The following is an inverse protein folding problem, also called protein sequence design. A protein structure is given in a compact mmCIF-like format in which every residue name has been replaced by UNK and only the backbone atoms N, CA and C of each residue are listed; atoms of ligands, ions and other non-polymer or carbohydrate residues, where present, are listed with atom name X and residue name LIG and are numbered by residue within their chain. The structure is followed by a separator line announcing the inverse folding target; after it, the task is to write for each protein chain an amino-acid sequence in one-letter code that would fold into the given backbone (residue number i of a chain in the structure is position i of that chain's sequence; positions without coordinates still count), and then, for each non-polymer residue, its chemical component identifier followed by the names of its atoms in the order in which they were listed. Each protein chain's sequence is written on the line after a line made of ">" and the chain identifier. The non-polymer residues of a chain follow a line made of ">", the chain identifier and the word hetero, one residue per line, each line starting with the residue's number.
data_IF_780550972470
#
_entry.id   IF_780550972470
#
_cell.length_a   1.000
_cell.length_b   1.000
_cell.length_c   1.000
_cell.angle_alpha   90.00
_cell.angle_beta   90.00
_cell.angle_gamma   90.00
#
_symmetry.space_group_name_H-M   'P 1'
#
loop_
_entity.id
_entity.type
_entity.pdbx_description
1 polymer ?
#
# COMPACT_ATOMS: atom_id res chain seq x y z
N UNK A 1 11.60 22.19 -24.02
CA UNK A 1 11.12 20.82 -23.33
C UNK A 1 11.24 20.23 -23.63
N UNK A 2 12.46 19.26 -22.88
CA UNK A 2 13.19 18.32 -23.40
C UNK A 2 12.03 16.94 -22.80
N UNK A 3 11.47 15.89 -23.83
CA UNK A 3 10.98 14.78 -23.88
C UNK A 3 11.64 14.15 -22.56
N UNK A 4 10.77 13.34 -21.56
CA UNK A 4 11.47 12.46 -20.16
C UNK A 4 11.82 11.30 -21.50
N UNK A 5 13.10 10.97 -21.23
CA UNK A 5 13.50 9.55 -22.07
C UNK A 5 12.60 8.62 -21.61
N UNK A 6 11.81 7.47 -21.94
CA UNK A 6 11.47 6.55 -21.74
C UNK A 6 12.14 5.84 -20.62
N UNK A 7 11.67 5.29 -19.49
CA UNK A 7 13.14 4.56 -18.58
C UNK A 7 13.15 3.42 -19.52
N UNK A 8 13.99 3.06 -20.15
CA UNK A 8 14.32 1.82 -20.07
C UNK A 8 13.93 0.67 -19.57
N UNK A 9 13.28 -0.73 -19.91
CA UNK A 9 12.67 -1.69 -19.29
C UNK A 9 14.07 -2.69 -18.74
N UNK A 10 13.90 -2.97 -17.06
CA UNK A 10 14.67 -3.87 -16.88
C UNK A 10 14.27 -5.17 -16.99
N UNK A 11 15.26 -6.04 -17.75
CA UNK A 11 14.75 -7.19 -18.20
C UNK A 11 14.55 -7.90 -16.72
N UNK A 12 13.36 -9.06 -17.41
CA UNK A 12 12.57 -9.62 -15.74
C UNK A 12 13.84 -10.47 -15.24
N UNK A 13 13.88 -10.41 -14.24
CA UNK A 13 14.64 -10.92 -12.99
C UNK A 13 14.08 -12.75 -13.57
N UNK A 14 14.87 -13.67 -13.27
CA UNK A 14 14.43 -15.20 -13.25
C UNK A 14 14.27 -15.59 -11.94
N UNK A 15 13.03 -14.61 -11.17
CA UNK A 15 12.57 -14.55 -9.55
C UNK A 15 10.90 -14.73 -10.51
N UNK A 16 10.92 -13.76 -11.53
CA UNK A 16 9.39 -12.89 -12.24
C UNK A 16 8.33 -14.10 -12.71
N UNK A 17 9.20 -15.78 -12.55
CA UNK A 17 8.63 -16.65 -13.83
C UNK A 17 7.80 -17.35 -12.85
N UNK A 18 6.23 -18.30 -13.16
CA UNK A 18 6.22 -19.17 -12.71
C UNK A 18 7.38 -20.43 -12.83
N UNK A 19 6.97 -21.66 -11.99
CA UNK A 19 8.04 -22.74 -12.62
C UNK A 19 7.75 -23.36 -13.70
N UNK A 20 8.35 -24.33 -14.43
CA UNK A 20 8.55 -25.08 -15.51
C UNK A 20 7.09 -26.02 -15.46
N UNK A 21 5.77 -26.23 -15.59
CA UNK A 21 4.78 -26.64 -14.98
C UNK A 21 3.79 -26.53 -13.85
N UNK A 22 3.58 -25.87 -14.01
CA UNK A 22 2.95 -25.29 -12.76
C UNK A 22 2.01 -25.91 -13.03
N UNK A 23 1.20 -25.75 -12.02
CA UNK A 23 -0.04 -26.47 -12.13
C UNK A 23 -1.35 -25.10 -11.99
N UNK A 24 -2.35 -25.86 -13.34
CA UNK A 24 -3.18 -24.90 -13.63
C UNK A 24 -4.18 -25.83 -13.59
N UNK A 25 -5.97 -25.43 -13.12
CA UNK A 25 -6.72 -26.02 -13.24
C UNK A 25 -7.10 -27.65 -13.02
N UNK A 26 -6.76 -28.24 -12.09
CA UNK A 26 -7.01 -29.67 -11.89
C UNK A 26 -8.52 -29.89 -11.82
N UNK A 27 -8.95 -29.85 -12.65
CA UNK A 27 -10.42 -30.50 -12.42
C UNK A 27 -10.84 -32.33 -12.79
N UNK A 28 -12.13 -32.70 -11.72
CA UNK A 28 -12.36 -33.82 -11.62
C UNK A 28 -13.79 -34.13 -12.98
N UNK A 29 -13.01 -35.00 -13.61
CA UNK A 29 -14.32 -35.56 -14.54
C UNK A 29 -15.54 -36.39 -13.60
N UNK A 30 -16.38 -36.15 -14.23
CA UNK A 30 -17.41 -37.08 -13.51
C UNK A 30 -17.13 -38.37 -13.35
N UNK A 31 -17.81 -38.89 -12.10
CA UNK A 31 -16.81 -40.30 -11.29
C UNK A 31 -15.64 -40.55 -11.02
N UNK A 32 -14.46 -39.75 -11.52
CA UNK A 32 -13.20 -39.73 -11.54
C UNK A 32 -12.78 -39.56 -9.76
N UNK A 33 -12.40 -40.98 -9.15
CA UNK A 33 -11.22 -40.44 -7.73
C UNK A 33 -10.35 -39.88 -8.08
N UNK A 34 -9.99 -38.52 -7.13
CA UNK A 34 -9.13 -37.34 -7.14
C UNK A 34 -7.79 -38.40 -6.50
N UNK A 35 -6.56 -39.06 -7.58
CA UNK A 35 -5.49 -39.43 -6.55
C UNK A 35 -3.93 -38.65 -6.88
N UNK A 36 -4.14 -37.82 -5.58
CA UNK A 36 -2.84 -36.82 -5.73
C UNK A 36 -1.58 -37.32 -5.69
N UNK A 37 -1.19 -38.82 -5.78
CA UNK A 37 -0.01 -38.81 -6.04
C UNK A 37 0.20 -39.23 -7.45
N UNK A 38 -0.30 -39.37 -8.47
CA UNK A 38 -0.65 -39.65 -9.99
C UNK A 38 -0.95 -37.82 -10.23
N UNK A 39 -1.81 -37.33 -10.24
CA UNK A 39 -1.76 -35.87 -10.41
C UNK A 39 -0.90 -34.87 -10.16
N UNK A 40 0.77 -35.62 -9.60
CA UNK A 40 1.90 -34.84 -9.53
C UNK A 40 2.82 -36.07 -10.09
N UNK A 41 2.92 -37.11 -10.07
CA UNK A 41 3.76 -38.45 -10.64
C UNK A 41 4.42 -37.70 -12.37
N UNK A 42 5.74 -37.82 -12.10
CA UNK A 42 6.71 -37.07 -13.65
C UNK A 42 6.60 -35.50 -13.68
N UNK A 43 5.78 -34.32 -12.46
CA UNK A 43 6.21 -33.21 -12.56
C UNK A 43 6.59 -32.67 -11.16
N UNK A 44 6.99 -33.99 -10.49
CA UNK A 44 7.92 -33.41 -8.77
C UNK A 44 8.39 -32.43 -9.38
N UNK A 45 9.44 -32.94 -10.00
CA UNK A 45 11.48 -32.30 -10.14
C UNK A 45 10.66 -30.82 -11.40
N UNK A 46 9.63 -30.54 -11.40
CA UNK A 46 9.58 -29.48 -12.31
C UNK A 46 8.65 -28.34 -11.12
N UNK A 47 8.02 -28.93 -10.45
CA UNK A 47 7.32 -27.87 -9.54
C UNK A 47 7.83 -28.12 -8.14
N UNK A 48 9.00 -28.94 -7.65
CA UNK A 48 9.92 -28.50 -6.55
C UNK A 48 11.95 -28.92 -7.21
N UNK A 49 12.57 -27.84 -7.65
CA UNK A 49 13.44 -28.18 -8.00
C UNK A 49 14.52 -28.94 -7.31
N UNK A 50 15.31 -29.60 -7.46
CA UNK A 50 16.33 -30.33 -6.63
C UNK A 50 17.33 -29.95 -5.96
N UNK A 51 17.58 -29.94 -4.71
CA UNK A 51 18.63 -29.41 -4.08
C UNK A 51 19.86 -29.19 -4.74
N UNK A 52 20.55 -29.97 -5.78
CA UNK A 52 21.39 -29.68 -6.88
C UNK A 52 21.05 -28.79 -8.09
N UNK A 53 20.16 -28.52 -8.03
CA UNK A 53 19.30 -27.33 -9.46
C UNK A 53 18.79 -25.87 -8.82
N UNK A 54 18.62 -25.98 -7.46
CA UNK A 54 17.94 -25.23 -6.96
C UNK A 54 18.98 -23.73 -6.66
N UNK A 55 18.48 -22.44 -7.33
CA UNK A 55 19.59 -21.63 -6.80
C UNK A 55 18.50 -20.99 -5.85
N UNK A 56 19.02 -20.66 -4.73
CA UNK A 56 18.48 -19.66 -3.44
C UNK A 56 17.33 -18.77 -3.85
N UNK A 57 17.31 -18.05 -5.13
CA UNK A 57 16.94 -17.59 -5.91
C UNK A 57 15.62 -17.23 -6.42
N UNK A 58 15.45 -18.80 -5.90
CA UNK A 58 13.77 -19.48 -6.56
C UNK A 58 13.29 -19.81 -5.38
N UNK A 59 12.30 -18.52 -5.63
CA UNK A 59 10.79 -19.02 -4.70
C UNK A 59 10.21 -19.79 -4.89
N UNK A 60 10.21 -21.18 -4.27
CA UNK A 60 9.31 -22.32 -3.80
C UNK A 60 7.71 -22.31 -3.61
N UNK A 61 7.27 -21.22 -2.72
CA UNK A 61 6.23 -20.89 -2.62
C UNK A 61 4.83 -20.45 -3.53
N UNK A 62 5.71 -20.25 -4.71
CA UNK A 62 4.98 -18.97 -6.17
C UNK A 62 4.09 -20.08 -6.62
N UNK A 63 2.95 -19.84 -6.67
CA UNK A 63 2.04 -20.55 -7.53
C UNK A 63 0.58 -19.58 -7.99
N UNK A 64 0.53 -19.34 -9.41
CA UNK A 64 -0.13 -18.63 -9.87
C UNK A 64 -0.17 -16.93 -9.42
N UNK A 65 0.95 -16.85 -9.17
CA UNK A 65 1.06 -15.53 -9.12
C UNK A 65 1.96 -14.54 -9.86
N UNK A 66 1.18 -13.25 -10.87
CA UNK A 66 1.87 -13.20 -12.30
C UNK A 66 2.70 -12.33 -12.00
N UNK A 67 3.60 -12.29 -12.30
CA UNK A 67 5.14 -11.17 -12.71
C UNK A 67 4.01 -9.45 -12.69
N UNK A 68 2.99 -9.60 -13.11
CA UNK A 68 2.76 -8.08 -13.06
C UNK A 68 1.76 -7.56 -11.99
N UNK A 69 1.44 -8.22 -11.17
CA UNK A 69 0.52 -8.33 -10.11
C UNK A 69 2.01 -7.84 -8.78
N UNK A 70 2.68 -8.60 -8.71
CA UNK A 70 3.85 -8.75 -8.21
C UNK A 70 4.72 -7.20 -8.42
N UNK A 71 5.08 -6.81 -9.10
CA UNK A 71 5.75 -5.70 -9.87
C UNK A 71 4.57 -4.19 -8.97
N UNK A 72 3.31 -4.75 -9.59
CA UNK A 72 1.99 -3.41 -8.51
C UNK A 72 2.34 -3.41 -7.14
N UNK A 73 2.14 -4.66 -6.48
CA UNK A 73 2.61 -4.54 -5.38
C UNK A 73 3.82 -4.36 -4.60
N UNK A 74 5.06 -4.42 -5.39
CA UNK A 74 5.75 -3.64 -5.20
C UNK A 74 6.05 -2.44 -5.41
N UNK A 75 5.47 -1.73 -6.55
CA UNK A 75 4.94 -0.46 -6.61
C UNK A 75 4.17 0.38 -5.05
N UNK A 76 3.00 -0.35 -5.15
CA UNK A 76 2.36 -0.19 -4.22
C UNK A 76 3.26 -0.17 -2.80
N UNK A 77 4.30 -0.85 -2.35
CA UNK A 77 4.56 -0.89 -0.74
C UNK A 77 5.41 0.59 -0.92
N UNK A 78 6.58 0.83 -2.62
CA UNK A 78 7.01 2.63 -2.62
C UNK A 78 5.90 3.61 -2.34
N UNK A 79 4.71 3.26 -2.79
CA UNK A 79 3.77 4.64 -2.30
C UNK A 79 3.04 4.87 -1.01
N UNK A 80 2.94 3.51 -0.39
CA UNK A 80 2.83 3.56 1.25
C UNK A 80 4.22 3.98 1.87
N UNK A 81 5.41 3.50 1.40
CA UNK A 81 6.75 4.08 2.37
C UNK A 81 6.71 5.94 1.76
N UNK A 82 6.53 6.18 0.83
CA UNK A 82 6.45 7.45 0.60
C UNK A 82 4.97 8.52 1.22
N UNK A 83 4.20 7.55 1.50
CA UNK A 83 2.76 8.28 2.21
C UNK A 83 2.63 8.42 3.57
N UNK A 84 3.65 7.12 4.27
CA UNK A 84 4.74 7.10 5.61
C UNK A 84 5.45 8.14 5.80
N UNK A 85 6.64 8.49 4.73
CA UNK A 85 7.48 9.79 4.81
C UNK A 85 7.10 11.04 4.49
N UNK A 86 5.88 10.99 3.52
CA UNK A 86 5.04 12.57 3.64
C UNK A 86 4.48 12.70 4.94
N UNK A 87 3.89 12.06 5.52
CA UNK A 87 3.36 11.93 6.71
C UNK A 87 3.81 12.49 8.03
N UNK A 88 4.90 12.14 8.19
CA UNK A 88 6.31 12.45 8.88
C UNK A 88 6.59 13.85 8.94
N UNK A 89 6.63 14.04 7.52
CA UNK A 89 7.39 15.42 7.82
C UNK A 89 5.86 16.61 7.64
N UNK A 90 4.66 16.18 7.77
CA UNK A 90 3.57 16.71 8.28
C UNK A 90 3.65 17.00 9.70
N UNK A 91 3.60 15.89 10.21
CA UNK A 91 3.73 15.67 11.89
C UNK A 91 4.57 16.76 12.10
N UNK A 92 6.04 16.87 11.65
CA UNK A 92 7.29 18.01 12.44
C UNK A 92 6.70 18.98 12.02
N UNK A 93 6.47 19.66 10.67
CA UNK A 93 5.90 20.71 10.50
C UNK A 93 4.63 21.63 11.61
N UNK A 94 3.38 20.35 11.86
CA UNK A 94 2.24 20.79 12.96
C UNK A 94 2.95 20.94 14.24
N UNK A 95 4.19 20.00 14.26
CA UNK A 95 4.61 20.34 15.75
C UNK A 95 5.42 21.99 16.07
N UNK A 96 5.93 22.34 15.16
CA UNK A 96 6.88 23.46 15.21
C UNK A 96 5.94 24.47 16.23
N UNK A 97 7.15 25.34 17.03
CA UNK A 97 6.77 26.19 18.05
C UNK A 97 5.85 27.53 17.17
N UNK A 98 6.52 28.07 15.82
CA UNK A 98 5.91 28.82 15.04
C UNK A 98 4.28 28.70 14.51
N UNK A 99 3.65 27.10 14.39
CA UNK A 99 2.91 26.65 14.10
C UNK A 99 1.82 26.19 15.44
N UNK A 100 2.34 25.31 16.18
CA UNK A 100 1.50 25.36 17.31
C UNK A 100 0.14 24.55 17.33
N UNK A 101 -0.14 23.94 16.38
CA UNK A 101 -0.90 22.22 15.94
C UNK A 101 -0.52 21.28 16.65
N UNK A 102 -0.46 20.77 17.72
CA UNK A 102 -0.28 19.48 18.43
C UNK A 102 -1.02 17.92 18.15
N UNK A 103 -2.40 18.62 17.52
CA UNK A 103 -3.47 17.79 17.48
C UNK A 103 -3.28 16.62 16.47
N UNK A 104 -3.14 17.80 15.04
CA UNK A 104 -2.45 17.39 13.73
C UNK A 104 -0.98 16.67 13.49
N UNK A 105 -0.03 17.06 14.28
CA UNK A 105 1.27 16.91 14.74
C UNK A 105 0.68 15.02 15.25
N UNK A 106 -0.09 14.52 16.17
CA UNK A 106 0.04 13.59 16.51
C UNK A 106 -0.69 13.03 15.65
N UNK A 107 -1.97 13.43 14.94
CA UNK A 107 -2.81 12.95 14.09
C UNK A 107 -1.66 12.30 12.80
N UNK A 108 -0.85 13.42 12.15
CA UNK A 108 -0.30 12.81 11.46
C UNK A 108 0.96 11.64 11.36
N UNK A 109 1.24 11.43 12.69
CA UNK A 109 2.46 10.97 13.20
C UNK A 109 1.65 9.44 13.17
N UNK A 110 0.51 9.09 13.50
CA UNK A 110 -0.05 8.21 13.84
C UNK A 110 -0.36 7.52 11.96
N UNK A 111 -0.80 8.77 11.42
CA UNK A 111 -0.88 8.20 10.01
C UNK A 111 0.50 7.39 9.14
N UNK A 112 1.51 8.16 9.73
CA UNK A 112 2.77 7.74 9.12
C UNK A 112 3.68 6.21 9.82
N UNK A 113 2.60 6.05 10.76
CA UNK A 113 3.34 5.02 11.15
C UNK A 113 1.96 4.12 10.65
N UNK A 114 0.42 4.17 10.36
CA UNK A 114 -0.27 2.97 9.66
C UNK A 114 0.41 2.83 8.29
N UNK A 115 0.59 3.73 8.02
CA UNK A 115 0.83 3.75 5.98
C UNK A 115 2.21 2.63 6.03
N UNK A 116 2.78 3.31 7.15
CA UNK A 116 4.61 1.98 7.58
C UNK A 116 4.34 0.45 7.65
N UNK A 117 3.29 0.69 8.17
CA UNK A 117 2.58 -0.97 8.84
C UNK A 117 1.83 -1.27 7.71
N UNK A 118 1.67 -0.74 6.28
CA UNK A 118 0.68 -1.35 5.81
C UNK A 118 1.53 -1.41 4.40
N UNK A 119 2.83 -0.65 4.00
CA UNK A 119 4.05 -1.06 3.31
C UNK A 119 4.46 -2.52 3.91
N UNK A 120 4.63 -3.20 4.84
CA UNK A 120 5.00 -3.55 5.77
C UNK A 120 4.73 -4.94 5.69
N UNK A 121 3.32 -4.85 5.48
CA UNK A 121 2.67 -5.81 5.18
C UNK A 121 2.18 -6.23 3.66
N UNK A 122 2.55 -5.26 2.84
CA UNK A 122 2.17 -6.11 1.42
C UNK A 122 3.50 -6.41 1.32
N UNK A 123 4.55 -6.15 1.80
CA UNK A 123 5.45 -6.78 1.50
C UNK A 123 5.86 -8.19 2.10
N UNK A 124 4.93 -8.66 3.14
CA UNK A 124 4.95 -10.21 3.72
C UNK A 124 4.21 -10.77 2.85
N UNK A 125 3.38 -10.12 2.67
CA UNK A 125 1.78 -10.56 1.49
C UNK A 125 2.90 -11.31 0.06
N UNK A 126 3.62 -10.16 -0.70
CA UNK A 126 4.54 -10.16 -1.74
C UNK A 126 5.34 -11.69 -1.57
N UNK A 127 6.24 -11.69 0.03
CA UNK A 127 7.09 -12.61 0.69
C UNK A 127 6.45 -14.05 0.64
N UNK A 128 4.98 -14.25 1.29
CA UNK A 128 4.15 -15.11 1.34
C UNK A 128 3.82 -15.86 0.32
N UNK A 129 3.39 -15.10 -0.73
CA UNK A 129 3.12 -15.73 -2.28
C UNK A 129 4.06 -16.08 -3.50
N UNK A 130 5.22 -16.13 -2.33
CA UNK A 130 6.74 -16.69 -3.45
C UNK A 130 7.50 -15.38 -4.21
N UNK A 131 6.51 -14.19 -4.10
CA UNK A 131 7.80 -12.95 -5.10
C UNK A 131 8.95 -12.87 -4.09
N UNK A 132 9.30 -11.83 -4.98
CA UNK A 132 10.71 -10.70 -4.07
C UNK A 132 9.89 -8.99 -3.55
N UNK A 133 10.67 -8.84 -2.50
CA UNK A 133 10.42 -7.44 -2.66
C UNK A 133 11.27 -6.84 -3.82
N UNK A 134 11.26 -5.51 -3.70
CA UNK A 134 12.44 -4.62 -4.15
C UNK A 134 11.94 -3.35 -3.64
N UNK A 135 12.64 -2.45 -3.03
CA UNK A 135 12.16 -1.24 -2.60
C UNK A 135 12.85 -0.43 -3.28
N UNK A 136 12.04 0.71 -3.16
CA UNK A 136 13.05 1.80 -4.27
C UNK A 136 13.20 3.29 -3.55
N UNK A 137 13.78 4.12 -4.04
CA UNK A 137 14.40 5.12 -3.22
C UNK A 137 12.92 6.23 -3.18
N UNK A 138 12.41 6.91 -1.89
CA UNK A 138 11.48 7.76 -1.64
C UNK A 138 12.22 8.87 -1.38
N UNK A 139 11.11 9.59 -2.13
CA UNK A 139 11.81 11.23 -2.58
C UNK A 139 11.45 11.91 -1.34
N UNK A 140 12.63 13.13 -0.90
CA UNK A 140 12.32 13.87 -0.03
C UNK A 140 10.67 14.46 0.08
N UNK A 141 10.46 14.70 1.15
CA UNK A 141 9.03 15.31 1.19
C UNK A 141 8.84 16.85 1.83
N UNK A 142 8.01 17.18 1.31
CA UNK A 142 7.97 19.09 1.50
C UNK A 142 8.14 19.34 2.90
N UNK A 143 8.37 20.26 3.04
CA UNK A 143 8.50 20.85 4.53
C UNK A 143 7.88 21.67 5.01
N UNK A 144 6.87 22.56 4.33
CA UNK A 144 6.10 23.64 4.20
C UNK A 144 4.30 23.45 4.25
N UNK A 145 3.86 23.33 4.78
CA UNK A 145 2.31 23.11 4.06
C UNK A 145 1.30 24.15 4.45
N UNK A 146 1.76 25.44 5.14
CA UNK A 146 0.88 26.66 5.61
C UNK A 146 0.37 27.37 3.91
N UNK A 147 -0.55 27.63 4.12
CA UNK A 147 -1.65 28.38 3.04
C UNK A 147 -2.22 30.12 3.97
N UNK A 148 -1.61 31.17 3.41
CA UNK A 148 -2.21 32.50 4.03
C UNK A 148 -3.82 32.61 4.18
N UNK A 149 -4.23 31.98 2.79
CA UNK A 149 -5.93 32.43 3.08
C UNK A 149 -6.45 31.16 3.85
N UNK A 150 -6.23 30.49 3.42
CA UNK A 150 -7.16 28.88 4.24
C UNK A 150 -6.73 28.34 5.70
N UNK A 151 -5.44 28.81 6.35
CA UNK A 151 -4.75 28.47 7.35
C UNK A 151 -4.29 26.72 6.86
N UNK A 152 -3.24 26.51 7.86
CA UNK A 152 -2.50 25.51 7.99
C UNK A 152 -3.50 24.23 8.44
N UNK A 153 -3.73 24.41 9.19
CA UNK A 153 -4.86 22.91 9.05
C UNK A 153 -5.43 22.53 7.90
N UNK A 154 -6.38 23.33 7.62
CA UNK A 154 -7.40 23.41 6.35
C UNK A 154 -6.23 22.72 5.14
N UNK A 155 -5.28 23.54 4.79
CA UNK A 155 -4.39 23.46 4.24
C UNK A 155 -3.82 21.92 4.09
N UNK A 156 -3.58 21.49 5.02
CA UNK A 156 -2.98 20.28 5.49
C UNK A 156 -4.09 18.89 5.24
N UNK A 157 -4.85 19.14 5.52
CA UNK A 157 -6.61 18.29 5.39
C UNK A 157 -6.27 18.35 4.23
N UNK A 158 -6.74 19.51 3.30
CA UNK A 158 -7.48 19.14 1.77
C UNK A 158 -5.94 18.03 1.51
N UNK A 159 -4.86 18.85 1.44
CA UNK A 159 -3.98 17.84 0.87
C UNK A 159 -3.84 16.50 1.42
N UNK A 160 -4.03 16.13 2.76
CA UNK A 160 -4.26 14.83 3.12
C UNK A 160 -5.24 13.67 2.14
N UNK A 161 -6.51 14.69 2.11
CA UNK A 161 -7.91 14.15 1.75
C UNK A 161 -7.65 14.01 -0.11
N UNK A 162 -6.86 15.06 -0.36
CA UNK A 162 -6.20 14.47 -1.70
C UNK A 162 -5.42 13.04 -2.26
N UNK A 163 -4.68 13.32 -1.09
CA UNK A 163 -3.47 11.88 -1.40
C UNK A 163 -3.65 10.79 -1.05
N UNK A 164 -4.38 10.70 -0.02
CA UNK A 164 -5.48 9.26 0.62
C UNK A 164 -6.59 8.81 -0.60
N UNK A 165 -7.07 10.14 -1.69
CA UNK A 165 -7.63 9.53 -2.84
C UNK A 165 -6.63 8.93 -3.83
N UNK A 166 -5.64 9.61 -3.96
CA UNK A 166 -4.94 9.07 -5.00
C UNK A 166 -4.07 7.71 -4.41
N UNK A 167 -3.85 7.53 -3.65
CA UNK A 167 -3.68 6.14 -2.96
C UNK A 167 -4.60 4.90 -2.90
N UNK A 168 -6.14 5.24 -3.09
CA UNK A 168 -7.23 4.88 -3.01
C UNK A 168 -7.37 4.42 -4.50
N UNK A 169 -7.07 5.45 -5.28
CA UNK A 169 -6.99 5.12 -6.83
C UNK A 169 -6.11 3.63 -6.85
N UNK A 170 -4.98 4.05 -6.58
CA UNK A 170 -3.74 3.22 -6.54
C UNK A 170 -4.15 1.76 -6.62
N UNK A 171 -4.79 1.30 -4.88
CA UNK A 171 -5.52 0.14 -4.39
C UNK A 171 -6.28 -0.21 -5.51
N UNK A 172 -7.12 0.71 -5.92
CA UNK A 172 -8.06 0.14 -7.03
C UNK A 172 -7.79 -0.37 -8.78
N UNK A 173 -6.57 0.24 -8.78
CA UNK A 173 -5.56 -0.33 -9.67
C UNK A 173 -5.11 -1.42 -9.68
N UNK A 174 -4.54 -1.65 -8.47
CA UNK A 174 -3.60 -2.73 -8.23
C UNK A 174 -4.71 -4.28 -8.10
N UNK A 175 -5.90 -4.08 -7.43
CA UNK A 175 -7.37 -4.81 -7.48
C UNK A 175 -7.87 -5.50 -8.97
N UNK A 176 -7.76 -3.84 -9.47
CA UNK A 176 -8.23 -4.94 -11.00
C UNK A 176 -6.95 -5.88 -11.64
N UNK A 177 -5.80 -5.37 -11.25
CA UNK A 177 -4.45 -6.09 -11.95
C UNK A 177 -4.91 -7.65 -11.34
N UNK A 178 -5.47 -7.92 -10.32
CA UNK A 178 -5.22 -8.94 -9.31
C UNK A 178 -6.99 -9.41 -10.46
N UNK A 179 -7.85 -9.36 -10.27
CA UNK A 179 -8.50 -9.99 -11.15
C UNK A 179 -8.73 -10.08 -12.56
N UNK A 180 -7.84 -8.68 -13.49
CA UNK A 180 -7.57 -9.38 -14.79
C UNK A 180 -6.81 -10.98 -14.90
N UNK A 181 -6.17 -11.21 -14.14
CA UNK A 181 -5.04 -12.03 -13.74
C UNK A 181 -6.23 -13.31 -13.53
N UNK A 182 -7.21 -13.27 -12.91
CA UNK A 182 -7.36 -14.14 -11.49
C UNK A 182 -7.20 -14.33 -10.80
N UNK A 183 -6.08 -13.87 -9.66
CA UNK A 183 -5.74 -14.05 -8.62
C UNK A 183 -7.06 -13.68 -7.36
N UNK A 184 -7.56 -14.33 -7.55
CA UNK A 184 -8.52 -14.55 -6.24
C UNK A 184 -8.24 -13.96 -4.33
N UNK A 185 -7.32 -14.62 -4.60
CA UNK A 185 -6.78 -14.43 -2.99
C UNK A 185 -6.33 -13.17 -2.76
N UNK A 186 -5.36 -12.49 -4.07
CA UNK A 186 -4.81 -11.13 -3.79
C UNK A 186 -5.90 -10.16 -3.88
N UNK A 187 -6.85 -10.46 -4.93
CA UNK A 187 -8.43 -9.19 -4.55
C UNK A 187 -8.92 -9.44 -3.42
N UNK A 188 -9.21 -10.36 -2.94
CA UNK A 188 -9.98 -10.49 -1.23
C UNK A 188 -8.50 -10.05 -0.37
N UNK A 189 -7.40 -10.31 -0.11
CA UNK A 189 -6.31 -9.63 0.52
C UNK A 189 -6.50 -8.12 0.51
N UNK A 190 -6.30 -7.58 -0.94
CA UNK A 190 -6.56 -6.43 -1.28
C UNK A 190 -8.21 -5.13 -0.28
N UNK A 191 -9.26 -6.14 -0.80
CA UNK A 191 -10.34 -5.49 -0.37
C UNK A 191 -10.33 -5.55 1.41
N UNK A 192 -9.99 -6.63 1.86
CA UNK A 192 -10.21 -6.64 3.33
C UNK A 192 -9.41 -6.08 4.00
N UNK A 193 -7.83 -5.95 3.68
CA UNK A 193 -7.04 -5.12 4.09
C UNK A 193 -6.81 -4.01 4.28
N UNK A 194 -7.38 -3.19 2.92
CA UNK A 194 -7.25 -2.05 2.58
C UNK A 194 -7.99 -1.20 2.17
N UNK A 195 -8.89 -1.56 1.20
CA UNK A 195 -9.58 -0.85 0.12
C UNK A 195 -10.80 -0.42 1.26
N UNK A 196 -11.43 -1.07 2.01
CA UNK A 196 -12.34 -1.26 3.33
C UNK A 196 -12.20 0.18 4.27
N UNK A 197 -10.92 -0.25 4.99
CA UNK A 197 -10.16 1.06 5.24
C UNK A 197 -9.98 2.21 4.85
N UNK A 198 -9.65 2.26 3.70
CA UNK A 198 -9.45 3.32 3.06
C UNK A 198 -10.57 4.36 2.61
N UNK A 199 -12.07 3.23 2.80
CA UNK A 199 -13.22 4.13 2.29
C UNK A 199 -13.81 4.92 3.42
N UNK A 200 -13.32 3.99 4.85
CA UNK A 200 -13.81 4.66 6.19
C UNK A 200 -12.80 5.73 6.21
N UNK A 201 -11.48 5.82 6.27
CA UNK A 201 -10.67 7.38 6.25
C UNK A 201 -11.17 8.48 5.30
N UNK A 202 -11.48 8.24 4.25
CA UNK A 202 -11.66 9.24 2.89
C UNK A 202 -13.17 10.11 4.06
N UNK A 203 -13.56 8.64 4.41
CA UNK A 203 -14.83 10.03 4.85
C UNK A 203 -14.57 10.70 6.10
N UNK A 204 -13.56 10.22 7.31
CA UNK A 204 -13.25 10.92 8.40
C UNK A 204 -12.32 12.29 7.53
N UNK A 205 -11.86 12.19 7.11
CA UNK A 205 -10.52 13.46 6.31
C UNK A 205 -11.79 14.30 5.68
N UNK A 206 -12.61 14.05 4.83
CA UNK A 206 -13.90 14.46 4.11
C UNK A 206 -14.41 15.19 5.44
N UNK A 207 -14.80 14.78 6.31
CA UNK A 207 -15.32 15.15 7.67
C UNK A 207 -14.57 16.43 8.19
N UNK A 208 -12.93 16.02 8.26
CA UNK A 208 -12.63 16.78 9.08
C UNK A 208 -12.16 18.38 7.97
N UNK A 209 -11.79 18.16 7.00
CA UNK A 209 -11.97 19.43 5.99
C UNK A 209 -13.09 19.78 6.02
N UNK A 210 -14.46 19.17 5.97
CA UNK A 210 -15.89 19.90 6.45
C UNK A 210 -15.83 20.45 7.58
N UNK A 211 -15.38 20.18 8.56
CA UNK A 211 -15.43 20.90 9.57
C UNK A 211 -14.37 21.96 9.75
N UNK A 212 -13.32 21.88 9.48
CA UNK A 212 -12.01 22.89 9.18
C UNK A 212 -12.89 24.43 8.37
N UNK A 213 -13.82 23.86 6.98
CA UNK A 213 -14.06 24.86 6.47
C UNK A 213 -15.33 25.65 7.42
N UNK A 214 -16.14 25.16 8.44
CA UNK A 214 -16.81 25.85 9.11
C UNK A 214 -16.55 26.28 10.34
N UNK A 215 -15.36 25.82 10.80
CA UNK A 215 -14.65 26.59 12.11
C UNK A 215 -14.05 27.91 11.72
N UNK A 216 -13.36 27.70 10.17
CA UNK A 216 -12.60 28.80 9.38
C UNK A 216 -11.47 29.13 10.32
N UNK A 217 -10.32 30.03 10.06
CA UNK A 217 -8.97 30.21 10.38
C UNK A 217 -9.29 30.62 12.51
N UNK A 218 -7.60 30.91 12.32
CA UNK A 218 -7.58 31.50 14.28
C UNK A 218 -8.14 30.50 14.81
N UNK A 219 -9.04 31.09 16.00
CA UNK A 219 -9.92 30.47 17.23
C UNK A 219 -10.31 29.43 16.76
N UNK A 220 -10.75 28.77 15.36
CA UNK A 220 -12.02 27.98 15.15
C UNK A 220 -10.50 26.64 14.59
N UNK A 221 -9.82 27.13 14.00
CA UNK A 221 -8.56 26.16 13.71
C UNK A 221 -8.06 25.50 15.07
N UNK A 222 -7.74 26.28 15.79
CA UNK A 222 -6.98 26.13 16.74
C UNK A 222 -7.69 25.10 18.16
N UNK A 223 -9.06 25.90 18.01
CA UNK A 223 -10.43 24.93 19.30
C UNK A 223 -10.28 23.16 18.81
N UNK A 224 -10.43 23.13 17.23
CA UNK A 224 -10.76 21.94 16.68
C UNK A 224 -9.35 21.12 16.31
N UNK A 225 -7.99 21.79 16.48
CA UNK A 225 -7.03 20.94 16.67
C UNK A 225 -6.81 20.09 18.45
N UNK A 226 -7.23 20.91 19.18
CA UNK A 226 -7.12 20.78 20.55
C UNK A 226 -8.36 19.72 20.79
N UNK A 227 -9.81 19.99 20.29
CA UNK A 227 -10.37 18.41 20.28
C UNK A 227 -9.96 17.23 19.56
N UNK A 228 -9.41 17.55 18.03
CA UNK A 228 -8.87 16.35 17.46
C UNK A 228 -7.14 15.76 18.71
N UNK A 229 -6.91 16.32 19.23
CA UNK A 229 -5.73 15.72 20.64
C UNK A 229 -6.38 15.24 21.12
N UNK A 230 -7.79 15.78 21.87
CA UNK A 230 -8.58 15.09 23.08
C UNK A 230 -8.83 13.51 22.48
N UNK A 231 -9.60 13.37 21.50
CA UNK A 231 -9.99 12.27 20.62
C UNK A 231 -8.58 11.40 20.37
N UNK A 232 -7.29 11.89 20.12
CA UNK A 232 -6.69 11.01 19.73
C UNK A 232 -5.52 10.50 20.81
N UNK A 233 -6.11 11.17 21.89
CA UNK A 233 -5.35 10.84 23.51
C UNK A 233 -6.33 9.64 23.74
N UNK A 234 -7.58 9.87 24.29
CA UNK A 234 -8.62 9.36 24.26
C UNK A 234 -8.61 7.69 23.86
N UNK A 235 -8.60 7.55 22.39
CA UNK A 235 -8.37 6.31 21.80
C UNK A 235 -6.88 5.44 22.18
N UNK A 236 -6.06 6.19 22.74
CA UNK A 236 -4.79 5.64 23.55
C UNK A 236 -4.29 4.80 24.72
N UNK A 237 -6.20 4.72 25.33
CA UNK A 237 -6.42 4.83 26.66
C UNK A 237 -7.54 2.84 26.04
#
# INVERSE_FOLDING_TARGET
>A
MATPSPLKSVPAHSWETEPEGALEGIVLEDDAIFDPVKAVKGKVEKLVPSAEGHKPTHCLARLRFHPNTEKQLNNMINVEYAMSYTFHSMSNYYARDCVGLPGLATLFLKRSHETRKNAIELAAYVSKRGGCVVLKPIAAPEGEYGDPQKGDALSGMELTLAMEKAETDKFLSLNKAAEDVVDEQLSDFLTDNFIDKQVDLLKLHAIYVSQLRRVHTGHGQWHWDKTLAEELGSSAM
#
